data_IF_899038274018
#
_entry.id   IF_899038274018
#
_cell.length_a   1.000
_cell.length_b   1.000
_cell.length_c   1.000
_cell.angle_alpha   90.00
_cell.angle_beta   90.00
_cell.angle_gamma   90.00
#
_symmetry.space_group_name_H-M   'P 1'
#
loop_
_entity.id
_entity.type
_entity.pdbx_description
1 polymer ?
#
# COMPACT_ATOMS: atom_id res chain seq x y z
N UNK A 1 -0.76 -0.28 77.48
CA UNK A 1 0.20 -0.38 76.31
C UNK A 1 -0.04 -1.47 75.75
N UNK A 2 -0.76 -1.97 74.22
CA UNK A 2 -0.64 -2.50 73.53
C UNK A 2 -0.86 -2.21 71.69
N UNK A 3 0.39 -2.03 71.28
CA UNK A 3 0.75 -2.22 69.93
C UNK A 3 -0.16 -1.87 68.84
N UNK A 4 -0.43 -1.92 67.82
CA UNK A 4 -0.96 -1.40 66.49
C UNK A 4 -0.22 -1.47 65.39
N UNK A 5 -0.40 -3.55 65.29
CA UNK A 5 0.32 -2.91 63.80
C UNK A 5 0.07 -2.56 62.62
N UNK A 6 0.53 -1.67 62.39
CA UNK A 6 0.40 -1.07 60.69
C UNK A 6 0.72 -2.17 59.83
N UNK A 7 0.01 -2.25 58.94
CA UNK A 7 0.57 -3.54 57.43
C UNK A 7 0.50 -2.62 56.51
N UNK A 8 1.83 -2.16 55.91
CA UNK A 8 1.86 -1.54 54.80
C UNK A 8 2.14 -2.70 53.15
N UNK A 9 1.04 -2.28 52.74
CA UNK A 9 0.77 -2.68 51.25
C UNK A 9 1.66 -2.60 50.43
N UNK A 10 2.22 -2.84 49.58
CA UNK A 10 3.31 -2.19 48.65
C UNK A 10 2.72 -2.06 47.35
N UNK A 11 2.12 -0.58 46.89
CA UNK A 11 1.59 -0.46 45.72
C UNK A 11 2.48 -0.81 44.59
N UNK A 12 2.43 -2.41 44.02
CA UNK A 12 2.99 -1.75 42.84
C UNK A 12 2.33 -1.21 41.01
N UNK A 13 3.36 -0.23 41.37
CA UNK A 13 3.27 0.90 40.10
C UNK A 13 3.03 -0.31 38.79
N UNK A 14 1.84 -0.64 38.21
CA UNK A 14 2.21 -1.09 36.64
C UNK A 14 2.51 -0.39 36.31
N UNK A 15 3.36 0.08 35.33
CA UNK A 15 3.82 0.80 34.22
C UNK A 15 3.35 0.26 33.31
N UNK A 16 1.70 0.74 32.51
CA UNK A 16 1.23 0.57 31.56
C UNK A 16 2.06 1.72 30.33
N UNK A 17 2.72 0.77 29.71
CA UNK A 17 3.36 0.93 28.52
C UNK A 17 2.43 2.00 27.68
N UNK A 18 1.48 2.81 27.61
CA UNK A 18 0.54 3.13 26.65
C UNK A 18 1.28 3.40 25.33
N UNK A 19 0.93 3.07 24.40
CA UNK A 19 0.88 3.77 23.14
C UNK A 19 0.66 4.83 22.99
N UNK A 20 1.38 6.24 22.67
CA UNK A 20 1.34 7.25 23.17
C UNK A 20 0.15 7.22 21.36
N UNK A 21 -0.62 7.40 21.46
CA UNK A 21 -1.43 8.05 20.34
C UNK A 21 -0.62 9.38 19.32
N UNK A 22 0.00 8.48 18.57
CA UNK A 22 1.13 9.65 17.95
C UNK A 22 -0.01 10.70 17.01
N UNK A 23 0.05 12.30 17.25
CA UNK A 23 -0.62 12.81 16.89
C UNK A 23 -0.75 12.95 15.11
N UNK A 24 -2.16 13.12 14.80
CA UNK A 24 -2.29 13.31 12.85
C UNK A 24 -0.99 13.68 12.10
N UNK A 25 0.24 13.35 12.38
CA UNK A 25 1.02 13.83 11.42
C UNK A 25 1.93 13.04 10.49
N UNK A 26 2.78 13.87 9.89
CA UNK A 26 3.85 13.10 9.29
C UNK A 26 4.78 12.51 10.29
N UNK A 27 5.28 11.07 9.90
CA UNK A 27 6.21 10.50 11.20
C UNK A 27 7.15 9.14 10.00
N UNK A 28 8.26 9.05 10.28
CA UNK A 28 8.90 7.97 10.03
C UNK A 28 8.93 6.76 10.79
N UNK A 29 8.48 5.34 10.34
CA UNK A 29 8.55 4.56 11.08
C UNK A 29 10.01 3.53 10.96
N UNK A 30 10.95 3.14 11.88
CA UNK A 30 12.22 2.39 12.26
C UNK A 30 11.32 1.20 11.78
N UNK A 31 12.09 0.17 10.88
CA UNK A 31 11.90 -0.79 11.30
C UNK A 31 12.46 -2.09 12.10
N UNK A 32 12.22 -2.14 13.24
CA UNK A 32 13.02 -2.80 14.77
C UNK A 32 13.70 -3.47 14.19
N UNK A 33 15.33 -3.32 15.08
CA UNK A 33 16.15 -3.88 14.14
C UNK A 33 17.28 -3.86 12.66
N UNK A 34 16.92 -2.78 12.39
CA UNK A 34 17.89 -2.53 11.46
C UNK A 34 17.91 -0.56 11.05
N UNK A 35 18.55 -0.54 9.91
CA UNK A 35 18.46 0.62 9.77
C UNK A 35 17.96 1.89 8.82
N UNK A 36 16.77 0.37 8.06
CA UNK A 36 15.42 1.07 7.36
C UNK A 36 14.24 1.33 7.83
N UNK A 37 13.78 3.00 7.44
CA UNK A 37 12.74 3.65 8.20
C UNK A 37 11.90 4.20 6.89
N UNK A 38 10.70 3.68 6.69
CA UNK A 38 9.90 4.31 5.72
C UNK A 38 9.06 5.08 6.60
N UNK A 39 8.71 6.21 5.60
CA UNK A 39 7.51 7.54 5.63
C UNK A 39 6.40 7.64 5.68
N UNK A 40 5.67 7.82 6.94
CA UNK A 40 3.32 7.83 6.71
C UNK A 40 3.59 9.04 6.47
N UNK A 41 2.52 9.52 5.61
CA UNK A 41 1.92 10.86 5.64
C UNK A 41 0.62 10.61 6.01
N UNK A 42 -0.26 11.77 7.07
CA UNK A 42 -1.91 11.60 6.81
C UNK A 42 -2.59 12.19 5.85
N UNK A 43 -3.27 10.74 5.88
CA UNK A 43 -4.89 11.14 4.67
C UNK A 43 -6.00 11.51 5.78
N UNK A 44 -6.55 12.59 5.67
CA UNK A 44 -7.65 13.08 6.14
C UNK A 44 -8.50 13.00 5.27
N UNK A 45 -9.59 11.94 6.19
CA UNK A 45 -10.92 11.55 5.77
C UNK A 45 -11.51 12.42 4.83
N UNK A 46 -12.68 12.30 4.07
CA UNK A 46 -13.50 12.70 3.59
C UNK A 46 -14.16 12.14 3.20
N UNK A 47 -15.69 12.89 2.79
CA UNK A 47 -17.02 12.31 1.94
C UNK A 47 -16.18 13.18 0.69
N UNK A 48 -16.13 11.94 -0.67
CA UNK A 48 -15.72 12.61 -1.89
C UNK A 48 -16.50 11.75 -3.24
N UNK A 49 -15.98 12.35 -4.62
CA UNK A 49 -16.74 12.09 -5.59
C UNK A 49 -15.47 10.74 -5.88
N UNK A 50 -16.01 9.44 -5.90
CA UNK A 50 -15.14 8.60 -6.43
C UNK A 50 -15.54 8.02 -7.56
N UNK A 51 -14.76 7.57 -8.46
CA UNK A 51 -14.55 7.39 -10.10
C UNK A 51 -14.39 8.84 -10.82
N UNK A 52 -14.71 8.98 -11.80
CA UNK A 52 -14.45 9.77 -12.98
C UNK A 52 -15.93 10.69 -13.13
N UNK A 53 -15.89 11.64 -13.37
CA UNK A 53 -16.83 13.00 -14.02
C UNK A 53 -17.22 12.34 -15.21
N UNK A 54 -18.35 12.65 -15.29
CA UNK A 54 -19.10 12.31 -17.07
C UNK A 54 -18.47 12.89 -17.63
N UNK A 55 -18.42 14.13 -17.46
CA UNK A 55 -17.73 15.46 -18.17
C UNK A 55 -15.77 14.98 -18.50
N UNK A 56 -15.75 13.73 -18.15
CA UNK A 56 -14.07 13.94 -18.28
C UNK A 56 -14.39 13.22 -19.43
N UNK A 57 -13.41 13.22 -20.75
CA UNK A 57 -13.26 12.62 -22.01
C UNK A 57 -12.35 11.47 -22.12
N UNK A 58 -11.62 11.07 -21.27
CA UNK A 58 -10.63 10.43 -21.17
C UNK A 58 -10.86 8.90 -19.86
N UNK A 59 -12.33 9.55 -19.70
CA UNK A 59 -12.87 7.86 -18.42
C UNK A 59 -13.22 6.64 -19.53
N UNK A 60 -12.69 5.64 -18.63
CA UNK A 60 -13.43 4.31 -18.67
C UNK A 60 -14.27 3.90 -18.58
N UNK A 61 -14.98 2.79 -18.89
CA UNK A 61 -16.68 2.60 -18.78
C UNK A 61 -16.78 1.98 -17.18
N UNK A 62 -15.72 1.65 -16.79
CA UNK A 62 -15.56 0.98 -15.37
C UNK A 62 -15.08 1.95 -14.11
N UNK A 63 -14.79 2.55 -14.79
CA UNK A 63 -14.59 4.44 -13.78
C UNK A 63 -16.16 5.22 -13.66
N UNK A 64 -17.12 4.41 -14.02
CA UNK A 64 -18.31 4.90 -14.06
C UNK A 64 -19.59 4.21 -12.91
N UNK A 65 -20.32 4.43 -12.72
CA UNK A 65 -20.99 5.54 -12.11
C UNK A 65 -20.33 6.61 -11.16
N UNK A 66 -19.77 7.44 -11.42
CA UNK A 66 -19.24 8.91 -10.32
C UNK A 66 -20.23 8.25 -8.89
N UNK A 67 -19.60 8.25 -8.08
CA UNK A 67 -20.09 7.83 -6.56
C UNK A 67 -19.68 8.30 -5.27
N UNK A 68 -20.26 9.01 -4.72
CA UNK A 68 -20.40 10.03 -3.57
C UNK A 68 -19.98 8.62 -2.75
N UNK A 69 -18.34 8.68 -1.94
CA UNK A 69 -18.48 7.95 -0.74
C UNK A 69 -17.85 8.69 0.69
N UNK A 70 -17.69 7.84 1.84
CA UNK A 70 -17.32 8.60 2.75
C UNK A 70 -15.93 7.61 2.64
N UNK A 71 -14.92 7.72 2.82
CA UNK A 71 -12.92 7.19 3.37
C UNK A 71 -13.08 7.87 4.93
N UNK A 72 -12.56 7.03 5.69
CA UNK A 72 -11.86 7.28 7.01
C UNK A 72 -10.56 7.58 6.98
N UNK A 73 -10.31 8.70 8.05
CA UNK A 73 -8.68 9.22 8.16
C UNK A 73 -7.96 7.46 8.21
N UNK A 74 -6.88 7.89 7.88
CA UNK A 74 -5.90 6.32 7.98
C UNK A 74 -4.16 7.39 7.48
N UNK A 75 -3.01 6.68 7.86
CA UNK A 75 -1.87 6.73 6.94
C UNK A 75 -1.63 6.26 6.22
N UNK A 76 -0.89 6.70 4.83
CA UNK A 76 0.00 6.34 3.92
C UNK A 76 1.54 6.38 3.45
N UNK A 77 1.73 5.41 3.15
CA UNK A 77 3.32 5.63 2.51
C UNK A 77 3.39 6.77 1.97
N UNK A 78 4.39 7.86 2.21
CA UNK A 78 4.81 9.07 1.57
C UNK A 78 5.45 8.35 0.07
N UNK A 79 6.04 7.08 0.27
CA UNK A 79 6.52 6.43 -1.17
C UNK A 79 6.03 5.43 -1.66
N UNK A 80 6.13 4.81 -2.90
CA UNK A 80 5.97 3.01 -3.15
C UNK A 80 7.00 2.49 -2.47
N UNK A 81 6.62 1.38 -1.45
CA UNK A 81 8.11 0.05 -0.99
C UNK A 81 9.26 -0.17 -1.52
N UNK A 82 10.00 0.44 -1.02
CA UNK A 82 11.36 -0.19 -1.99
C UNK A 82 12.09 -0.98 -1.76
N UNK A 83 12.87 -1.13 -3.12
CA UNK A 83 13.75 -2.92 -2.68
C UNK A 83 14.63 -2.63 -1.52
N UNK A 84 14.89 -1.49 -0.82
CA UNK A 84 15.58 -1.70 0.38
C UNK A 84 14.92 -1.93 1.86
N UNK A 85 13.54 -1.56 1.82
CA UNK A 85 12.72 -2.16 2.52
C UNK A 85 11.75 -3.95 2.17
N UNK A 86 11.54 -3.63 1.31
CA UNK A 86 11.63 -5.38 0.89
C UNK A 86 11.75 -6.62 1.00
N UNK A 87 13.58 -6.06 0.67
CA UNK A 87 14.70 -7.21 1.04
C UNK A 87 14.88 -7.78 2.39
N UNK A 88 14.49 -6.46 3.29
CA UNK A 88 14.70 -7.61 4.41
C UNK A 88 13.41 -8.45 4.86
N UNK A 89 12.39 -8.48 4.05
CA UNK A 89 11.23 -9.81 4.20
C UNK A 89 11.78 -10.62 3.57
N UNK A 90 12.89 -10.85 2.45
CA UNK A 90 13.29 -11.95 1.80
C UNK A 90 14.34 -12.34 2.68
N UNK A 91 15.40 -11.35 3.41
CA UNK A 91 16.09 -12.33 4.19
C UNK A 91 15.57 -12.61 5.40
N UNK A 92 16.42 -13.71 5.84
CA UNK A 92 16.12 -14.93 6.69
C UNK A 92 17.01 -13.76 7.98
N UNK A 93 18.28 -13.88 7.49
CA UNK A 93 19.16 -12.64 8.39
C UNK A 93 18.12 -11.82 9.77
N UNK A 94 17.04 -11.21 9.10
CA UNK A 94 17.00 -9.82 9.37
C UNK A 94 15.90 -10.20 10.28
N UNK A 95 15.89 -11.60 10.63
CA UNK A 95 14.58 -12.08 12.32
C UNK A 95 15.41 -11.74 13.50
N UNK A 96 16.93 -11.04 13.61
CA UNK A 96 17.30 -10.73 15.02
C UNK A 96 16.36 -9.23 15.42
N UNK A 97 15.71 -9.43 16.31
CA UNK A 97 15.43 -8.01 16.67
C UNK A 97 16.14 -6.70 17.59
N UNK A 98 15.57 -5.69 17.77
CA UNK A 98 16.51 -4.92 18.61
C UNK A 98 17.53 -5.23 19.61
N UNK A 99 16.62 -6.01 20.71
CA UNK A 99 17.66 -6.84 21.60
C UNK A 99 18.74 -8.07 21.37
N UNK A 100 18.96 -8.54 19.73
CA UNK A 100 19.62 -9.31 19.63
C UNK A 100 18.81 -10.80 19.77
N UNK A 101 17.92 -10.73 19.93
CA UNK A 101 17.21 -12.00 19.99
C UNK A 101 16.28 -12.59 18.76
N UNK A 102 16.25 -13.66 18.52
CA UNK A 102 15.40 -14.35 16.97
C UNK A 102 13.98 -13.59 17.70
N UNK A 103 13.30 -13.04 16.04
CA UNK A 103 11.93 -13.00 15.95
C UNK A 103 10.86 -14.40 16.09
N UNK A 104 10.26 -15.26 17.20
CA UNK A 104 9.90 -16.19 16.87
C UNK A 104 8.83 -16.39 16.17
N UNK A 105 8.04 -15.06 16.15
CA UNK A 105 6.67 -15.44 15.11
C UNK A 105 7.41 -15.52 14.00
N UNK A 106 7.37 -17.00 13.60
CA UNK A 106 7.62 -17.32 11.87
C UNK A 106 6.63 -17.46 11.08
N UNK A 107 6.93 -16.80 10.47
CA UNK A 107 5.84 -16.49 8.83
C UNK A 107 6.46 -17.04 7.25
N UNK A 108 5.58 -17.76 6.76
CA UNK A 108 6.40 -17.73 5.57
C UNK A 108 6.59 -16.77 4.58
N UNK A 109 8.03 -17.16 4.22
CA UNK A 109 8.74 -15.96 3.47
C UNK A 109 8.23 -16.31 1.57
N UNK A 110 8.72 -15.23 0.92
CA UNK A 110 9.10 -15.48 -0.50
C UNK A 110 9.80 -16.54 -0.70
N UNK A 111 9.26 -17.27 -1.97
CA UNK A 111 10.56 -18.06 -2.36
C UNK A 111 11.81 -17.22 -3.13
N UNK A 112 12.38 -17.56 -3.85
CA UNK A 112 13.64 -17.19 -4.63
C UNK A 112 12.73 -17.18 -6.08
N UNK A 113 12.62 -16.44 -6.71
CA UNK A 113 11.80 -16.03 -7.76
C UNK A 113 12.45 -16.79 -9.09
N UNK A 114 12.02 -17.23 -10.18
CA UNK A 114 12.31 -17.74 -11.16
C UNK A 114 13.61 -16.80 -12.32
N UNK A 115 13.08 -15.62 -12.44
CA UNK A 115 13.78 -14.78 -13.06
C UNK A 115 14.03 -13.93 -11.62
N UNK A 116 14.55 -12.27 -12.33
CA UNK A 116 14.42 -11.06 -11.33
C UNK A 116 12.98 -10.46 -11.81
N UNK A 117 12.48 -10.30 -10.84
CA UNK A 117 10.90 -9.87 -11.08
C UNK A 117 10.92 -8.29 -11.49
N UNK A 118 12.05 -7.64 -11.61
CA UNK A 118 12.52 -5.89 -11.85
C UNK A 118 12.63 -6.16 -13.44
N UNK A 119 12.49 -7.67 -13.94
CA UNK A 119 13.75 -7.34 -15.49
C UNK A 119 15.10 -6.15 -15.08
N UNK A 120 16.11 -6.55 -14.17
CA UNK A 120 17.13 -5.79 -14.12
C UNK A 120 16.99 -4.81 -13.99
N UNK A 121 15.80 -3.49 -13.88
CA UNK A 121 15.80 -2.58 -13.46
C UNK A 121 15.39 -2.06 -12.26
N UNK A 122 15.52 -3.19 -11.38
CA UNK A 122 14.94 -2.90 -9.65
C UNK A 122 16.68 -2.41 -8.65
N UNK A 123 17.75 -2.33 -9.77
CA UNK A 123 19.57 -2.17 -9.28
C UNK A 123 19.68 -1.25 -8.31
N UNK A 124 18.85 -0.39 -7.80
CA UNK A 124 18.97 0.42 -6.64
C UNK A 124 17.54 0.18 -5.13
N UNK A 125 18.49 -0.05 -4.61
CA UNK A 125 17.46 0.37 -3.13
C UNK A 125 16.73 0.96 -2.65
N UNK A 126 16.22 2.07 -3.45
CA UNK A 126 15.66 3.39 -3.46
C UNK A 126 14.21 3.21 -4.43
N UNK A 127 14.78 2.35 -5.87
CA UNK A 127 13.26 2.31 -6.69
C UNK A 127 12.89 0.75 -5.82
N UNK A 128 11.44 1.59 -6.45
CA UNK A 128 10.03 0.19 -6.08
C UNK A 128 10.14 -1.13 -6.20
N UNK A 129 9.62 -1.53 -5.11
CA UNK A 129 9.94 -3.18 -5.58
C UNK A 129 8.73 -3.44 -6.72
N UNK A 130 8.84 -4.23 -7.28
CA UNK A 130 7.94 -4.79 -8.50
C UNK A 130 7.57 -6.06 -8.85
N UNK A 131 7.07 -6.73 -9.25
CA UNK A 131 6.80 -8.36 -9.97
C UNK A 131 6.50 -9.31 -9.24
N UNK A 132 5.79 -8.54 -7.52
CA UNK A 132 4.80 -9.27 -6.93
C UNK A 132 3.44 -9.45 -7.05
N UNK A 133 3.14 -10.39 -6.51
CA UNK A 133 1.42 -10.97 -6.69
C UNK A 133 1.04 -9.82 -5.78
N UNK A 134 -0.42 -9.65 -4.89
CA UNK A 134 -0.95 -9.01 -4.33
C UNK A 134 -0.84 -9.95 -3.18
N UNK A 135 -0.73 -11.03 -3.26
CA UNK A 135 -0.30 -11.75 -1.73
C UNK A 135 1.21 -11.66 -1.32
N UNK A 136 2.09 -11.22 -2.37
CA UNK A 136 3.18 -11.44 -1.93
C UNK A 136 3.35 -9.41 -1.20
N UNK A 137 2.43 -8.67 -1.37
CA UNK A 137 2.37 -7.10 -0.95
C UNK A 137 2.32 -7.60 0.35
N UNK A 138 0.40 -8.33 0.44
CA UNK A 138 -0.13 -8.47 1.71
C UNK A 138 0.58 -9.36 2.30
N UNK A 139 1.44 -10.30 2.35
CA UNK A 139 2.66 -11.01 3.22
C UNK A 139 3.42 -10.33 3.62
N UNK A 140 4.05 -9.06 3.02
CA UNK A 140 5.27 -8.36 3.50
C UNK A 140 4.40 -7.40 4.40
N UNK A 141 2.89 -6.80 4.75
CA UNK A 141 2.26 -6.09 5.57
C UNK A 141 2.16 -6.85 7.16
N UNK A 142 1.64 -8.75 6.64
CA UNK A 142 2.20 -9.04 7.30
C UNK A 142 3.31 -9.70 8.28
N UNK A 143 4.23 -9.70 7.65
CA UNK A 143 5.61 -9.30 8.29
C UNK A 143 5.52 -8.49 8.55
N UNK A 144 5.77 -7.12 8.17
CA UNK A 144 6.03 -6.11 8.70
C UNK A 144 5.32 -5.97 9.83
N UNK A 145 4.01 -5.96 10.26
CA UNK A 145 2.67 -6.30 11.59
C UNK A 145 3.46 -7.61 12.42
N UNK A 146 3.83 -8.41 12.47
CA UNK A 146 4.90 -9.12 13.49
C UNK A 146 6.06 -8.51 13.75
N UNK A 147 7.05 -7.78 13.22
CA UNK A 147 7.81 -6.81 13.67
C UNK A 147 7.82 -5.66 14.58
N UNK A 148 6.44 -5.03 13.99
CA UNK A 148 6.32 -3.68 14.48
C UNK A 148 4.93 -3.99 15.86
N UNK A 149 4.42 -4.75 15.86
CA UNK A 149 3.07 -4.87 16.35
C UNK A 149 2.09 -3.73 15.57
N UNK A 150 2.37 -2.75 14.60
CA UNK A 150 1.86 -2.08 13.76
C UNK A 150 1.39 -2.51 12.77
N UNK A 151 -0.56 -2.46 12.70
CA UNK A 151 -0.60 -3.38 11.63
C UNK A 151 -0.81 -2.16 10.46
N UNK A 152 -0.32 -2.96 9.05
CA UNK A 152 -0.25 -2.48 8.06
C UNK A 152 -1.29 -3.37 6.98
N UNK A 153 -1.26 -2.90 6.21
CA UNK A 153 -1.88 -3.14 4.69
C UNK A 153 -1.22 -2.08 3.14
N UNK A 154 -1.73 -3.18 2.14
CA UNK A 154 -2.36 -2.47 1.10
C UNK A 154 -3.34 -1.08 0.89
N UNK A 155 -4.12 -0.31 0.01
CA UNK A 155 -5.20 0.36 0.33
C UNK A 155 -5.92 -0.28 -0.78
N UNK A 156 -7.64 0.20 0.00
CA UNK A 156 -8.18 -0.10 -0.82
C UNK A 156 -8.47 0.87 -2.37
N UNK A 157 -9.22 0.64 -3.54
CA UNK A 157 -9.13 1.48 -4.23
C UNK A 157 -10.08 3.27 -4.05
N UNK A 158 -10.92 2.89 -2.83
CA UNK A 158 -11.56 4.14 -2.63
C UNK A 158 -10.65 5.09 -1.97
N UNK A 159 -9.83 4.27 -1.12
CA UNK A 159 -8.65 5.21 -0.04
C UNK A 159 -7.65 5.72 -1.05
N UNK A 160 -6.79 4.93 -1.84
CA UNK A 160 -5.89 5.41 -3.19
C UNK A 160 -6.61 6.57 -3.63
N UNK A 161 -7.66 6.02 -4.22
CA UNK A 161 -8.43 7.91 -4.99
C UNK A 161 -8.44 9.06 -4.68
N UNK A 162 -9.12 8.60 -3.32
CA UNK A 162 -8.95 9.75 -2.22
C UNK A 162 -7.51 10.65 -1.72
N UNK A 163 -6.77 9.75 -2.14
CA UNK A 163 -5.65 10.12 -1.55
C UNK A 163 -4.81 10.61 -3.02
N UNK A 164 -4.93 10.20 -4.11
CA UNK A 164 -4.20 10.52 -5.27
C UNK A 164 -4.63 11.73 -5.74
N UNK A 165 -6.04 12.20 -5.30
CA UNK A 165 -7.49 13.33 -5.87
C UNK A 165 -6.53 14.42 -5.14
N UNK A 166 -6.14 14.26 -4.07
CA UNK A 166 -5.67 15.43 -3.12
C UNK A 166 -7.08 16.88 -2.58
N UNK A 167 -7.87 16.42 -2.78
CA UNK A 167 -9.46 17.46 -2.47
C UNK A 167 -9.89 17.96 -3.64
N UNK A 168 -9.26 17.30 -4.86
CA UNK A 168 -10.13 17.80 -6.05
C UNK A 168 -10.86 17.04 -7.15
N UNK A 169 -11.82 18.00 -7.64
CA UNK A 169 -12.71 16.37 -8.41
C UNK A 169 -11.86 16.05 -9.92
N UNK A 170 -10.80 16.71 -10.24
CA UNK A 170 -10.27 17.15 -11.55
C UNK A 170 -9.15 14.99 -11.44
N UNK A 171 -9.00 14.68 -13.27
CA UNK A 171 -8.32 13.36 -12.89
C UNK A 171 -6.75 13.45 -12.43
N UNK A 172 -6.28 14.41 -12.26
CA UNK A 172 -4.65 15.03 -11.46
C UNK A 172 -5.09 16.22 -10.46
N UNK A 173 -4.94 15.72 -9.54
CA UNK A 173 -4.71 17.07 -8.30
C UNK A 173 -4.51 18.55 -9.01
N UNK A 174 -3.48 18.41 -10.17
CA UNK A 174 -3.20 19.43 -10.25
C UNK A 174 -3.69 20.31 -12.06
N UNK A 175 -4.63 19.46 -11.99
CA UNK A 175 -5.47 19.65 -13.42
C UNK A 175 -5.28 19.17 -14.62
N UNK A 176 -5.41 20.05 -15.60
CA UNK A 176 -5.81 19.73 -16.83
C UNK A 176 -4.02 19.84 -17.99
N UNK A 177 -3.24 20.06 -17.29
CA UNK A 177 -1.82 20.64 -17.95
C UNK A 177 -0.94 19.73 -18.38
N UNK A 178 -0.83 19.28 -19.46
CA UNK A 178 0.16 18.06 -19.72
C UNK A 178 1.58 18.20 -19.33
N UNK A 179 2.53 19.16 -19.28
CA UNK A 179 3.47 19.84 -18.36
C UNK A 179 3.93 19.36 -17.07
N UNK A 180 2.65 19.47 -16.57
CA UNK A 180 2.48 19.71 -15.12
C UNK A 180 2.46 18.04 -14.22
N UNK A 181 2.05 17.01 -15.67
CA UNK A 181 2.60 15.58 -15.46
C UNK A 181 3.78 15.41 -15.13
N UNK A 182 4.99 15.80 -15.77
CA UNK A 182 5.97 15.59 -16.01
C UNK A 182 6.78 16.06 -14.63
N UNK A 183 6.04 16.70 -14.15
CA UNK A 183 6.30 17.53 -12.71
C UNK A 183 6.46 16.38 -11.12
N UNK A 184 5.62 15.44 -11.37
CA UNK A 184 4.48 14.67 -10.49
C UNK A 184 4.87 12.96 -10.79
N UNK A 185 5.39 12.68 -12.18
CA UNK A 185 5.30 11.55 -12.55
C UNK A 185 6.37 10.99 -13.39
N UNK A 186 6.75 9.73 -13.10
CA UNK A 186 7.12 8.72 -14.05
C UNK A 186 6.63 8.09 -15.16
N UNK A 187 6.18 8.25 -16.35
CA UNK A 187 5.37 7.47 -17.03
C UNK A 187 6.32 7.57 -18.48
N UNK A 188 6.01 6.15 -19.64
CA UNK A 188 6.31 6.28 -20.74
C UNK A 188 6.99 7.87 -21.97
N UNK A 189 6.78 8.60 -21.44
CA UNK A 189 7.22 10.08 -22.54
C UNK A 189 8.66 10.48 -21.45
N UNK A 190 8.99 10.24 -20.34
CA UNK A 190 9.63 10.57 -19.61
C UNK A 190 10.83 9.85 -19.01
N UNK A 191 10.37 7.97 -18.18
CA UNK A 191 10.50 7.46 -17.82
C UNK A 191 11.69 6.61 -18.49
N UNK A 192 11.81 7.08 -19.52
CA UNK A 192 12.70 5.93 -20.68
C UNK A 192 12.82 4.41 -20.24
N UNK A 193 11.66 4.18 -20.58
CA UNK A 193 11.24 2.46 -19.74
C UNK A 193 12.29 2.02 -18.58
N UNK A 194 11.81 3.02 -17.55
CA UNK A 194 12.77 2.82 -16.72
C UNK A 194 12.03 3.06 -15.05
N UNK A 195 12.16 2.28 -13.98
CA UNK A 195 11.90 2.45 -12.63
C UNK A 195 13.14 3.33 -12.18
N UNK A 196 12.61 4.56 -11.64
CA UNK A 196 13.05 5.23 -11.15
C UNK A 196 12.95 5.15 -9.57
N UNK A 197 13.93 6.21 -8.89
CA UNK A 197 14.34 5.88 -7.46
C UNK A 197 12.95 7.10 -7.35
N UNK A 198 12.46 6.23 -6.08
CA UNK A 198 10.89 6.94 -4.64
C UNK A 198 11.50 8.54 -4.96
N UNK A 199 10.56 9.52 -5.06
CA UNK A 199 10.41 10.56 -4.46
C UNK A 199 11.24 11.66 -5.40
N UNK A 200 11.67 11.67 -6.31
CA UNK A 200 12.44 12.11 -7.62
C UNK A 200 11.28 12.75 -7.95
N UNK A 201 10.09 12.87 -7.95
CA UNK A 201 9.47 13.65 -8.36
C UNK A 201 8.70 14.74 -7.59
N UNK A 202 8.16 15.57 -7.83
CA UNK A 202 7.04 16.76 -6.44
C UNK A 202 6.10 15.88 -6.31
N UNK A 203 5.80 15.82 -4.73
CA UNK A 203 4.26 15.35 -4.33
C UNK A 203 3.35 15.95 -4.52
N UNK A 204 1.94 15.31 -4.47
CA UNK A 204 0.90 15.92 -4.10
C UNK A 204 0.82 16.40 -2.46
N UNK A 205 -0.56 17.73 -2.72
CA UNK A 205 -0.73 18.21 -1.47
C UNK A 205 -0.59 17.65 -0.08
N UNK A 206 -0.62 16.05 0.00
CA UNK A 206 -0.59 15.27 0.70
C UNK A 206 0.58 14.92 1.17
N UNK A 207 1.54 14.76 0.71
CA UNK A 207 2.83 14.64 1.07
C UNK A 207 3.41 13.28 0.21
N UNK A 208 2.39 12.93 -0.53
CA UNK A 208 2.43 11.48 -1.40
C UNK A 208 3.34 11.91 -2.94
N UNK A 209 4.34 11.24 -2.64
CA UNK A 209 5.31 10.90 -4.11
C UNK A 209 4.68 10.16 -4.85
N UNK A 210 4.89 9.93 -6.54
CA UNK A 210 4.87 9.05 -7.36
C UNK A 210 3.48 8.24 -7.27
N UNK A 211 2.50 9.15 -6.76
CA UNK A 211 0.88 8.72 -6.67
C UNK A 211 0.67 8.27 -8.07
N UNK A 212 1.64 9.11 -9.25
CA UNK A 212 1.15 8.84 -10.83
C UNK A 212 2.06 8.57 -11.33
N UNK A 213 1.91 7.46 -12.16
CA UNK A 213 3.28 6.88 -12.72
C UNK A 213 4.38 6.21 -11.59
N UNK A 214 5.53 6.01 -12.06
CA UNK A 214 6.52 4.94 -11.58
C UNK A 214 5.92 3.96 -11.66
N UNK A 215 5.44 3.22 -10.64
CA UNK A 215 4.73 1.81 -10.66
C UNK A 215 3.20 1.93 -10.20
N UNK A 216 2.03 1.03 -11.33
CA UNK A 216 1.17 0.81 -10.53
C UNK A 216 1.05 0.15 -9.26
N UNK A 217 0.31 0.70 -8.34
CA UNK A 217 0.14 0.08 -6.88
C UNK A 217 -1.28 -1.10 -6.81
N UNK A 218 -0.83 -2.45 -6.27
CA UNK A 218 -1.63 -2.92 -5.58
C UNK A 218 -2.55 -2.70 -4.45
N UNK A 219 -4.24 -2.78 -4.93
CA UNK A 219 -5.45 -2.34 -3.90
C UNK A 219 -5.74 -3.89 -3.43
N UNK A 220 -6.37 -3.05 -2.66
CA UNK A 220 -6.85 -4.62 -1.34
C UNK A 220 -8.29 -5.46 -2.39
N UNK A 221 -9.02 -4.35 -3.35
CA UNK A 221 -10.11 -4.77 -4.14
C UNK A 221 -9.55 -6.11 -4.80
N UNK A 222 -10.52 -6.29 -5.14
CA UNK A 222 -11.09 -7.47 -6.24
C UNK A 222 -11.91 -6.57 -7.39
N UNK A 223 -11.24 -6.92 -8.22
CA UNK A 223 -11.57 -5.65 -9.47
C UNK A 223 -13.03 -6.27 -10.23
N UNK A 224 -13.84 -5.92 -9.64
CA UNK A 224 -15.15 -5.79 -11.26
C UNK A 224 -15.27 -4.76 -11.49
N UNK A 225 -15.22 -4.97 -12.77
CA UNK A 225 -15.83 -3.75 -14.06
C UNK A 225 -16.98 -3.11 -13.45
N UNK A 226 -18.04 -3.73 -12.62
CA UNK A 226 -19.33 -2.92 -12.79
C UNK A 226 -19.14 -2.36 -10.94
N UNK A 227 -18.28 -2.40 -9.99
CA UNK A 227 -18.53 -2.59 -8.86
C UNK A 227 -18.95 -1.03 -8.52
N UNK A 228 -18.56 -0.24 -9.53
CA UNK A 228 -19.02 1.43 -8.98
C UNK A 228 -20.87 1.75 -9.21
N UNK A 229 -21.44 1.02 -9.61
CA UNK A 229 -22.56 0.71 -9.70
C UNK A 229 -22.95 0.06 -8.28
N UNK A 230 -22.81 -1.21 -7.64
CA UNK A 230 -23.08 -1.79 -6.55
C UNK A 230 -23.02 -0.78 -5.49
N UNK A 231 -22.18 0.42 -5.26
CA UNK A 231 -21.76 0.98 -4.25
C UNK A 231 -22.87 2.09 -4.03
N UNK A 232 -23.59 2.70 -3.18
CA UNK A 232 -24.71 3.42 -2.44
C UNK A 232 -24.30 4.39 -2.16
N UNK A 233 -24.78 5.72 -2.22
CA UNK A 233 -24.38 6.80 -2.05
C UNK A 233 -24.20 7.29 -0.55
N UNK A 234 -23.07 7.52 0.10
CA UNK A 234 -22.64 7.96 0.85
C UNK A 234 -22.30 6.64 1.83
N UNK A 235 -21.48 6.01 1.34
CA UNK A 235 -21.82 4.34 1.52
C UNK A 235 -19.82 5.03 1.64
N UNK A 236 -19.54 4.35 3.67
CA UNK A 236 -18.46 4.12 4.26
C UNK A 236 -17.39 3.10 3.92
N UNK A 237 -16.45 3.70 3.72
CA UNK A 237 -14.81 2.34 3.24
C UNK A 237 -15.29 1.55 2.23
N UNK A 238 -16.00 2.06 1.05
CA UNK A 238 -16.59 0.88 0.29
C UNK A 238 -14.74 0.13 -0.77
N UNK A 239 -15.20 -1.25 -0.59
CA UNK A 239 -14.22 -2.14 -0.92
C UNK A 239 -14.91 -3.60 -1.76
N UNK A 240 -14.61 -3.22 -2.71
CA UNK A 240 -14.68 -4.97 -3.48
C UNK A 240 -14.22 -6.18 -3.02
N UNK A 241 -14.70 -6.49 -1.87
CA UNK A 241 -14.75 -7.98 -1.42
C UNK A 241 -13.71 -9.20 -2.29
N UNK A 242 -12.66 -9.86 -1.98
CA UNK A 242 -11.97 -10.82 -3.30
C UNK A 242 -13.28 -11.97 -2.77
N UNK A 243 -13.81 -12.81 -3.91
CA UNK A 243 -14.25 -14.03 -3.95
C UNK A 243 -13.43 -14.73 -4.89
N UNK A 244 -12.80 -14.62 -5.87
CA UNK A 244 -11.25 -15.28 -6.40
C UNK A 244 -10.30 -14.64 -6.77
N UNK A 245 -9.36 -15.77 -7.51
CA UNK A 245 -7.54 -15.36 -6.74
C UNK A 245 -7.37 -14.01 -8.22
N UNK A 246 -8.54 -13.73 -9.06
CA UNK A 246 -8.36 -12.60 -10.04
C UNK A 246 -9.17 -12.47 -10.49
N UNK A 247 -9.43 -11.20 -11.34
CA UNK A 247 -8.69 -9.88 -11.42
C UNK A 247 -8.40 -9.39 -9.66
N UNK A 248 -7.34 -8.83 -9.60
CA UNK A 248 -7.11 -8.01 -8.69
C UNK A 248 -7.02 -6.59 -9.31
N UNK A 249 -7.04 -5.75 -8.24
CA UNK A 249 -7.00 -3.88 -9.11
C UNK A 249 -5.67 -3.47 -8.59
N UNK A 250 -5.35 -2.62 -9.40
CA UNK A 250 -3.93 -1.45 -9.25
C UNK A 250 -4.43 -0.14 -9.43
N UNK A 251 -3.48 0.62 -9.14
CA UNK A 251 -3.92 2.07 -9.66
C UNK A 251 -2.75 3.12 -9.89
N UNK A 252 -2.99 4.04 -10.91
CA UNK A 252 -1.62 4.87 -10.54
C UNK A 252 -1.10 4.98 -11.65
N UNK A 253 -1.21 4.01 -13.20
CA UNK A 253 -0.16 3.75 -13.86
C UNK A 253 1.32 3.68 -13.56
N UNK A 254 1.98 3.68 -14.88
CA UNK A 254 3.55 2.99 -14.81
C UNK A 254 4.08 4.06 -15.22
N UNK A 255 5.97 3.59 -15.38
CA UNK A 255 6.74 3.73 -15.88
C UNK A 255 6.59 3.46 -17.81
N UNK A 256 6.04 2.78 -17.92
CA UNK A 256 5.54 1.86 -19.34
C UNK A 256 4.44 2.58 -19.94
N UNK A 257 3.53 3.09 -19.01
CA UNK A 257 2.38 3.81 -19.34
C UNK A 257 1.81 5.52 -20.12
N UNK A 258 1.01 5.72 -20.87
CA UNK A 258 1.01 7.12 -21.17
C UNK A 258 0.25 7.95 -20.02
N UNK A 259 0.27 9.15 -19.92
CA UNK A 259 -0.91 9.95 -19.20
C UNK A 259 -2.21 9.42 -19.42
N UNK A 260 -2.98 8.61 -20.32
CA UNK A 260 -4.41 8.35 -19.68
C UNK A 260 -4.59 7.44 -18.67
N UNK A 261 -3.50 6.65 -18.73
CA UNK A 261 -3.23 5.02 -17.57
C UNK A 261 -2.78 5.90 -15.77
N UNK A 262 -1.83 7.06 -16.41
CA UNK A 262 -1.60 7.77 -14.81
C UNK A 262 -2.88 8.68 -13.88
N UNK A 263 -4.04 8.61 -14.29
CA UNK A 263 -5.13 9.36 -14.51
C UNK A 263 -5.92 8.89 -12.72
N UNK A 264 -6.04 9.65 -11.89
CA UNK A 264 -6.05 9.40 -10.45
C UNK A 264 -7.60 8.06 -10.41
N UNK A 265 -8.31 8.22 -11.60
CA UNK A 265 -9.60 7.15 -12.01
C UNK A 265 -9.39 6.25 -12.91
N UNK A 266 -7.98 6.10 -13.28
CA UNK A 266 -7.77 4.41 -13.61
C UNK A 266 -7.51 3.68 -13.39
N UNK A 267 -8.48 2.31 -13.62
CA UNK A 267 -8.52 0.62 -13.05
C UNK A 267 -7.61 0.17 -13.37
N UNK A 268 -6.63 -0.45 -13.17
CA UNK A 268 -5.51 -1.68 -13.63
C UNK A 268 -6.14 -2.53 -12.81
N UNK A 269 -6.66 -3.51 -13.92
CA UNK A 269 -7.23 -5.43 -13.76
C UNK A 269 -6.03 -5.73 -14.27
N UNK A 270 -5.54 -6.72 -12.99
CA UNK A 270 -4.60 -7.78 -12.88
C UNK A 270 -5.08 -9.10 -13.98
N UNK A 271 -4.02 -9.55 -14.92
CA UNK A 271 -4.38 -10.72 -15.53
C UNK A 271 -3.62 -12.11 -15.03
N UNK A 272 -4.07 -13.09 -15.91
CA UNK A 272 -3.17 -14.35 -15.94
C UNK A 272 -1.87 -14.39 -16.48
N UNK A 273 -1.99 -13.48 -17.43
CA UNK A 273 -0.82 -13.13 -18.27
C UNK A 273 0.22 -12.33 -17.18
N UNK A 274 -0.06 -11.97 -16.33
CA UNK A 274 1.03 -11.71 -15.74
C UNK A 274 2.08 -12.15 -14.73
N UNK A 275 1.47 -13.64 -15.16
CA UNK A 275 2.56 -14.91 -14.46
C UNK A 275 2.82 -15.69 -15.68
N UNK A 276 2.36 -15.42 -16.66
CA UNK A 276 2.63 -16.41 -18.29
C UNK A 276 3.68 -16.74 -18.14
N UNK A 277 5.44 -16.04 -18.10
CA UNK A 277 5.98 -16.68 -18.36
C UNK A 277 6.75 -17.45 -16.69
N UNK A 278 6.07 -17.33 -15.99
CA UNK A 278 6.39 -18.63 -14.86
C UNK A 278 6.52 -19.78 -15.66
N UNK A 279 7.38 -20.62 -15.61
CA UNK A 279 7.55 -22.16 -15.54
C UNK A 279 7.47 -23.16 -14.97
N UNK A 280 7.33 -22.43 -13.32
CA UNK A 280 6.49 -23.37 -12.12
C UNK A 280 5.36 -24.26 -12.44
N UNK A 281 5.23 -25.16 -12.24
CA UNK A 281 3.35 -25.72 -11.64
C UNK A 281 3.74 -26.43 -10.30
N UNK A 282 2.67 -26.02 -9.53
CA UNK A 282 2.08 -24.49 -9.67
C UNK A 282 2.83 -23.68 -10.17
N UNK A 283 2.35 -22.74 -10.67
CA UNK A 283 2.99 -21.39 -10.55
C UNK A 283 3.12 -20.41 -9.21
N UNK A 284 4.14 -19.65 -8.80
CA UNK A 284 4.30 -19.06 -7.88
C UNK A 284 2.54 -18.13 -7.49
N UNK A 285 2.41 -17.94 -6.12
CA UNK A 285 1.66 -17.17 -5.66
C UNK A 285 2.12 -15.93 -5.02
N UNK A 286 3.64 -15.66 -4.97
CA UNK A 286 4.58 -14.51 -4.38
C UNK A 286 4.93 -13.80 -6.16
N UNK A 287 5.14 -14.38 -6.97
CA UNK A 287 5.90 -13.39 -8.07
C UNK A 287 4.84 -13.55 -8.95
N UNK A 288 4.84 -12.07 -9.81
CA UNK A 288 4.68 -12.16 -11.10
C UNK A 288 5.47 -12.04 -12.10
N UNK A 289 5.91 -12.57 -13.17
CA UNK A 289 6.68 -12.58 -14.55
C UNK A 289 6.61 -11.80 -14.90
N UNK A 290 5.98 -10.94 -15.38
CA UNK A 290 4.83 -10.03 -16.47
C UNK A 290 4.47 -9.20 -16.06
N UNK A 291 4.83 -8.64 -14.64
CA UNK A 291 4.29 -7.34 -13.86
C UNK A 291 5.63 -6.53 -13.18
N UNK A 292 6.24 -6.23 -14.25
CA UNK A 292 7.69 -5.54 -13.44
C UNK A 292 7.40 -4.12 -13.28
N UNK A 293 6.59 -3.88 -13.66
CA UNK A 293 5.32 -2.72 -13.20
C UNK A 293 4.39 -2.14 -12.43
N UNK A 294 4.68 -2.89 -11.57
CA UNK A 294 3.35 -3.09 -10.64
C UNK A 294 4.01 -3.75 -9.34
N UNK A 295 4.17 -2.94 -7.68
CA UNK A 295 3.93 -2.83 -6.80
C UNK A 295 3.06 -2.07 -6.43
N UNK A 296 3.59 -1.73 -4.69
CA UNK A 296 2.33 -1.28 -4.02
C UNK A 296 2.89 -0.04 -2.51
N UNK A 297 2.06 0.20 -2.23
CA UNK A 297 2.32 1.25 -1.08
C UNK A 297 1.74 0.68 0.27
N UNK A 298 1.97 1.51 1.43
CA UNK A 298 1.79 1.23 2.85
C UNK A 298 0.87 1.97 3.27
N UNK A 299 -0.15 1.36 3.57
CA UNK A 299 -1.41 1.99 4.66
C UNK A 299 -1.94 1.60 5.93
N UNK A 300 -1.89 2.37 6.97
CA UNK A 300 -2.42 2.18 8.20
C UNK A 300 -3.73 2.84 8.77
N UNK A 301 -4.09 2.21 9.19
CA UNK A 301 -5.80 3.02 9.52
C UNK A 301 -5.45 3.85 10.92
N UNK A 302 -6.31 4.74 10.92
CA UNK A 302 -5.91 5.59 12.20
C UNK A 302 -6.28 5.71 12.94
N UNK A 303 -7.13 4.71 13.99
CA UNK A 303 -7.51 3.60 14.89
C UNK A 303 -6.68 2.03 14.54
N UNK A 304 -5.68 1.50 15.65
CA UNK A 304 -5.29 0.10 15.01
C UNK A 304 -6.23 -0.75 15.37
N UNK A 305 -6.70 -1.68 14.76
CA UNK A 305 -7.47 -2.89 14.78
C UNK A 305 -7.17 -3.75 16.23
N UNK A 306 -7.93 -4.87 16.58
CA UNK A 306 -7.42 -5.68 17.58
C UNK A 306 -6.41 -6.52 17.54
N UNK A 307 -5.62 -7.31 18.27
CA UNK A 307 -4.70 -8.07 17.33
C UNK A 307 -5.44 -9.16 16.82
N UNK A 308 -6.81 -9.58 17.17
CA UNK A 308 -7.33 -10.82 17.01
C UNK A 308 -8.56 -10.45 15.25
N UNK A 309 -8.48 -9.41 15.60
CA UNK A 309 -8.92 -8.68 13.80
C UNK A 309 -7.65 -8.86 13.38
N UNK A 310 -6.52 -8.32 13.48
CA UNK A 310 -5.48 -8.26 12.36
C UNK A 310 -4.87 -9.60 12.34
N UNK A 311 -4.93 -10.90 13.13
CA UNK A 311 -4.92 -12.08 12.39
C UNK A 311 -6.09 -12.89 12.20
N UNK A 312 -7.17 -12.18 12.06
CA UNK A 312 -8.78 -12.61 11.19
C UNK A 312 -8.62 -12.19 9.74
N UNK A 313 -8.28 -10.78 9.83
CA UNK A 313 -8.15 -9.94 8.61
C UNK A 313 -6.58 -11.11 7.03
N UNK A 314 -5.68 -11.07 8.10
CA UNK A 314 -4.74 -11.67 7.31
C UNK A 314 -5.19 -13.57 7.26
N UNK A 315 -5.44 -14.05 7.67
CA UNK A 315 -5.88 -15.42 7.52
C UNK A 315 -6.94 -15.32 6.11
N UNK A 316 -7.86 -14.61 6.56
CA UNK A 316 -9.14 -14.30 5.05
C UNK A 316 -8.58 -13.62 3.53
N UNK A 317 -7.18 -13.76 3.96
CA UNK A 317 -6.55 -12.55 2.84
C UNK A 317 -5.93 -13.46 1.98
N UNK A 318 -5.00 -14.48 3.16
CA UNK A 318 -3.68 -15.17 3.13
C UNK A 318 -4.29 -16.63 3.37
N UNK A 319 -4.77 -17.53 3.58
CA UNK A 319 -5.19 -18.95 3.36
C UNK A 319 -6.53 -19.39 3.32
#
# INVERSE_FOLDING_TARGET
>A
MKLLKLFIIPFVFLATNGFAQAEFKPYSQQIEGTDVSFKMVPIKGATFMLGASKKDKQKEADELPQKQVEVSSFWMGAFEVTQKEFLLFTDATSDILADGTLNTEVISRPSSPYEDPSKGLGDDDMKPTVGLTQYGALSYCRWLYKRTGIFYRIPTEAEWELAAKAGTETPYFFGKKKNDLSEYAWYAENAEGQLHQVGLKKPNPNGLYDIYGNVSEWCLDQYYADYYTTIKDGEKDPRGMPDALYPRSARGGSFLDDETECRSTNRITSTDDWKARDPQLPKSFWWNTDSEFVGFRLVRPLEQPSKEDVELFFSSMLE
#
